data_IF_077113766486
#
_entry.id   IF_077113766486
#
_cell.length_a   1.000
_cell.length_b   1.000
_cell.length_c   1.000
_cell.angle_alpha   90.00
_cell.angle_beta   90.00
_cell.angle_gamma   90.00
#
_symmetry.space_group_name_H-M   'P 1'
#
loop_
_entity.id
_entity.type
_entity.pdbx_description
1 polymer ?
#
# COMPACT_ATOMS: atom_id res chain seq x y z
N UNK A 1 -15.21 44.67 -28.19
CA UNK A 1 -15.67 44.87 -27.53
C UNK A 1 -15.41 42.97 -27.33
N UNK A 2 -15.22 42.65 -25.93
CA UNK A 2 -14.21 41.12 -25.92
C UNK A 2 -15.30 40.45 -25.61
N UNK A 3 -15.60 39.00 -26.31
CA UNK A 3 -16.03 37.81 -25.71
C UNK A 3 -15.30 37.13 -25.25
N UNK A 4 -15.14 36.15 -24.45
CA UNK A 4 -14.49 35.49 -23.54
C UNK A 4 -14.78 34.17 -24.27
N UNK A 5 -14.24 33.15 -24.47
CA UNK A 5 -13.94 31.98 -23.90
C UNK A 5 -15.08 30.68 -24.45
N UNK A 6 -14.88 29.72 -25.31
CA UNK A 6 -15.68 28.31 -25.00
C UNK A 6 -14.17 27.54 -25.04
N UNK A 7 -13.13 27.73 -23.99
CA UNK A 7 -12.57 26.23 -24.19
C UNK A 7 -13.09 25.01 -23.39
N UNK A 8 -12.85 24.20 -24.75
CA UNK A 8 -13.03 22.72 -24.77
C UNK A 8 -12.65 22.06 -23.16
N UNK A 9 -13.46 22.05 -22.70
CA UNK A 9 -12.32 21.20 -21.54
C UNK A 9 -11.72 19.94 -21.86
N UNK A 10 -11.30 19.06 -21.23
CA UNK A 10 -10.57 17.81 -21.72
C UNK A 10 -11.60 16.75 -21.17
N UNK A 11 -12.79 16.14 -22.33
CA UNK A 11 -13.22 15.04 -22.46
C UNK A 11 -12.05 14.33 -23.15
N UNK A 12 -11.00 13.65 -22.12
CA UNK A 12 -10.59 12.20 -22.43
C UNK A 12 -10.00 11.53 -21.11
N UNK A 13 -11.27 10.75 -20.57
CA UNK A 13 -10.51 10.16 -18.99
C UNK A 13 -9.62 9.01 -18.83
N UNK A 14 -8.40 9.94 -19.10
CA UNK A 14 -7.40 9.05 -19.31
C UNK A 14 -6.04 9.58 -17.91
N UNK A 15 -6.79 10.13 -17.13
CA UNK A 15 -6.02 10.87 -15.89
C UNK A 15 -6.19 10.46 -14.50
N UNK A 16 -6.80 9.43 -14.37
CA UNK A 16 -7.08 8.61 -13.46
C UNK A 16 -5.76 7.62 -12.46
N UNK A 17 -4.98 7.16 -13.52
CA UNK A 17 -3.41 6.75 -13.09
C UNK A 17 -2.69 7.59 -12.88
N UNK A 18 -2.55 8.87 -13.22
CA UNK A 18 -1.67 9.85 -12.24
C UNK A 18 -1.97 10.36 -10.87
N UNK A 19 -3.30 10.36 -10.36
CA UNK A 19 -3.23 10.66 -8.95
C UNK A 19 -3.62 9.33 -8.13
N UNK A 20 -3.66 8.18 -8.76
CA UNK A 20 -3.31 7.41 -7.49
C UNK A 20 -2.42 7.32 -6.59
N UNK A 21 -1.01 7.74 -7.78
CA UNK A 21 -0.13 7.75 -7.42
C UNK A 21 0.94 8.95 -6.50
N UNK A 22 0.17 10.34 -6.23
CA UNK A 22 0.23 11.14 -5.32
C UNK A 22 -0.70 11.46 -3.86
N UNK A 23 -1.05 10.33 -3.80
CA UNK A 23 -1.86 9.80 -2.52
C UNK A 23 -1.13 8.26 -1.72
N UNK A 24 0.01 8.13 -1.57
CA UNK A 24 0.45 6.87 -1.05
C UNK A 24 1.70 8.03 0.11
N UNK A 25 0.79 7.72 1.55
CA UNK A 25 2.04 8.58 2.51
C UNK A 25 3.23 7.69 2.48
N UNK A 26 4.01 8.33 2.04
CA UNK A 26 5.45 8.08 2.82
C UNK A 26 5.60 6.34 2.88
N UNK A 27 6.46 5.59 2.01
CA UNK A 27 6.75 4.04 1.93
C UNK A 27 7.58 4.61 2.31
N UNK A 28 8.46 4.29 3.80
CA UNK A 28 9.90 3.94 4.16
C UNK A 28 10.17 2.91 3.87
N UNK A 29 9.74 1.88 3.51
CA UNK A 29 9.74 0.53 2.49
C UNK A 29 9.25 -0.14 1.19
N UNK A 30 9.56 0.87 0.34
CA UNK A 30 9.15 1.29 -1.27
C UNK A 30 9.02 -0.38 -2.23
N UNK A 31 9.02 -1.23 -1.28
CA UNK A 31 9.73 -2.56 -2.23
C UNK A 31 9.05 -3.95 -1.33
N UNK A 32 8.08 -3.92 -0.45
CA UNK A 32 7.29 -4.85 0.00
C UNK A 32 5.70 -3.73 0.47
N UNK A 33 4.92 -4.52 -0.65
CA UNK A 33 3.44 -4.59 -0.90
C UNK A 33 2.56 -4.70 0.71
N UNK A 34 1.26 -4.00 0.96
CA UNK A 34 0.66 -4.00 2.22
C UNK A 34 0.80 -5.79 2.50
N UNK A 35 1.40 -5.79 3.84
CA UNK A 35 1.53 -6.98 5.04
C UNK A 35 0.28 -7.22 5.05
N UNK A 36 -0.74 -6.27 4.73
CA UNK A 36 -2.57 -7.02 4.87
C UNK A 36 -3.00 -7.88 3.48
N UNK A 37 -2.87 -8.04 2.60
CA UNK A 37 -2.36 -8.35 1.07
C UNK A 37 -1.59 -10.15 1.50
N UNK A 38 -0.72 -10.07 2.16
CA UNK A 38 -0.10 -11.40 2.26
C UNK A 38 -0.70 -12.49 2.76
N UNK A 39 -0.34 -13.18 2.38
CA UNK A 39 -1.01 -14.55 2.40
C UNK A 39 -0.37 -15.19 4.16
N UNK A 40 -1.21 -15.94 5.23
CA UNK A 40 -0.91 -16.49 6.21
C UNK A 40 0.19 -16.45 6.91
N UNK A 41 0.71 -17.75 4.94
CA UNK A 41 1.50 -18.18 5.05
C UNK A 41 2.86 -17.85 4.74
N UNK A 42 2.81 -16.55 4.05
CA UNK A 42 3.92 -15.63 3.76
C UNK A 42 4.21 -14.90 5.09
N UNK A 43 3.16 -14.37 5.87
CA UNK A 43 3.20 -13.52 7.03
C UNK A 43 4.03 -14.93 8.19
N UNK A 44 3.81 -15.63 8.22
CA UNK A 44 4.83 -16.58 9.08
C UNK A 44 5.62 -17.19 8.99
N UNK A 45 6.38 -17.03 7.54
CA UNK A 45 7.61 -17.16 6.75
C UNK A 45 8.15 -15.79 7.08
N UNK A 46 7.88 -14.91 6.91
CA UNK A 46 8.93 -13.58 7.27
C UNK A 46 8.44 -12.97 9.01
N UNK A 47 8.24 -13.97 9.45
CA UNK A 47 8.05 -13.96 11.23
C UNK A 47 8.67 -14.41 11.58
N UNK A 48 8.91 -15.60 10.75
CA UNK A 48 10.17 -17.02 11.05
C UNK A 48 11.49 -16.37 10.49
N UNK A 49 11.19 -15.62 9.49
CA UNK A 49 13.02 -15.19 8.96
C UNK A 49 13.83 -13.46 10.23
N UNK A 50 12.29 -13.28 10.78
CA UNK A 50 12.74 -11.57 11.68
C UNK A 50 12.51 -12.33 13.13
N UNK A 51 12.17 -13.82 12.89
CA UNK A 51 12.76 -14.46 14.76
C UNK A 51 11.69 -13.98 15.88
N UNK A 52 10.32 -13.60 14.88
CA UNK A 52 8.88 -13.52 15.93
C UNK A 52 8.44 -14.65 16.79
N UNK A 53 8.66 -14.89 18.17
CA UNK A 53 8.35 -15.82 19.30
C UNK A 53 6.20 -16.28 18.48
N UNK A 54 6.09 -17.30 18.90
CA UNK A 54 4.96 -17.84 18.23
C UNK A 54 3.87 -17.89 17.55
N UNK A 55 4.57 -17.23 16.56
CA UNK A 55 4.16 -16.95 15.02
C UNK A 55 3.03 -18.18 14.58
N UNK A 56 3.34 -19.01 14.88
CA UNK A 56 2.62 -20.43 14.61
C UNK A 56 1.22 -20.59 15.59
N UNK A 57 1.11 -19.46 16.47
CA UNK A 57 -0.19 -19.69 17.41
C UNK A 57 -0.91 -17.99 16.90
N UNK A 58 0.38 -17.16 16.17
CA UNK A 58 -0.63 -15.91 16.02
C UNK A 58 -1.59 -15.87 14.72
N UNK A 59 -2.68 -15.35 15.23
CA UNK A 59 -3.67 -14.86 13.93
C UNK A 59 -2.72 -13.87 12.62
N UNK A 60 -3.50 -13.83 11.69
CA UNK A 60 -2.85 -12.32 10.88
C UNK A 60 -2.76 -11.40 10.50
N UNK A 61 -3.54 -10.83 11.71
CA UNK A 61 -3.72 -9.45 12.16
C UNK A 61 -2.64 -8.82 13.41
N UNK A 62 -2.12 -10.47 13.84
CA UNK A 62 -1.16 -10.31 15.19
C UNK A 62 0.25 -10.35 14.53
N UNK A 63 0.41 -11.44 13.48
CA UNK A 63 1.57 -11.41 12.38
C UNK A 63 1.88 -10.14 12.02
N UNK A 64 0.76 -9.20 11.01
CA UNK A 64 0.59 -7.67 10.54
C UNK A 64 1.62 -7.12 11.75
N UNK A 65 0.82 -7.05 12.35
CA UNK A 65 1.58 -5.97 13.48
C UNK A 65 2.85 -6.30 14.10
N UNK A 66 3.27 -7.76 14.50
CA UNK A 66 4.55 -8.07 14.89
C UNK A 66 5.23 -7.93 14.10
N UNK A 67 4.87 -8.46 12.27
CA UNK A 67 6.10 -7.70 11.29
C UNK A 67 6.49 -5.82 11.30
N UNK A 68 5.15 -5.19 11.60
CA UNK A 68 4.86 -3.59 11.18
C UNK A 68 6.20 -3.27 12.34
N UNK A 69 6.11 -4.28 13.81
CA UNK A 69 6.73 -3.36 14.50
C UNK A 69 8.63 -3.93 15.10
N UNK A 70 8.73 -4.73 13.87
CA UNK A 70 9.99 -4.96 13.49
C UNK A 70 10.50 -4.22 12.58
N UNK A 71 10.20 -3.34 12.29
CA UNK A 71 10.82 -2.19 10.80
C UNK A 71 10.32 -1.13 11.50
#
# INVERSE_FOLDING_TARGET
MPGRMRDPGPAAHGERLAAALRAAPQADRADAGPLEDWTMASLRERASETGIEGRSRMRKDELIRALRAQG
#
